data_IF_274813776067
#
_entry.id   IF_274813776067
#
_cell.length_a   1.000
_cell.length_b   1.000
_cell.length_c   1.000
_cell.angle_alpha   90.00
_cell.angle_beta   90.00
_cell.angle_gamma   90.00
#
_symmetry.space_group_name_H-M   'P 1'
#
loop_
_entity.id
_entity.type
_entity.pdbx_description
1 polymer ?
#
# COMPACT_ATOMS: atom_id res chain seq x y z
N UNK A 1 18.58 -3.95 -16.55
CA UNK A 1 19.26 -3.95 -15.41
C UNK A 1 18.76 -2.66 -14.56
N UNK A 2 17.98 -2.08 -15.18
CA UNK A 2 17.52 -0.75 -14.50
C UNK A 2 15.99 -1.28 -13.63
N UNK A 3 15.37 -2.41 -14.39
CA UNK A 3 14.61 -3.29 -14.05
C UNK A 3 14.33 -3.55 -12.51
N UNK A 4 15.49 -4.13 -12.50
CA UNK A 4 15.96 -4.82 -10.99
C UNK A 4 15.65 -4.00 -9.90
N UNK A 5 15.91 -2.19 -10.27
CA UNK A 5 15.32 -1.50 -8.80
C UNK A 5 14.15 -1.12 -8.83
N UNK A 6 13.34 -1.24 -10.37
CA UNK A 6 11.97 -0.99 -9.87
C UNK A 6 11.64 -1.98 -9.69
N UNK A 7 11.75 -3.32 -10.03
CA UNK A 7 11.42 -4.72 -9.40
C UNK A 7 11.61 -4.80 -7.69
N UNK A 8 12.23 -4.34 -7.40
CA UNK A 8 12.48 -4.07 -5.66
C UNK A 8 12.04 -3.33 -5.42
N UNK A 9 11.40 -2.07 -6.04
CA UNK A 9 10.44 -0.98 -5.22
C UNK A 9 8.99 -1.66 -5.42
N UNK A 10 8.79 -2.21 -6.42
CA UNK A 10 7.45 -3.01 -6.19
C UNK A 10 7.13 -3.84 -5.19
N UNK A 11 8.01 -4.48 -4.69
CA UNK A 11 7.78 -5.92 -4.53
C UNK A 11 7.67 -5.10 -2.57
N UNK A 12 8.63 -3.86 -2.51
CA UNK A 12 8.39 -3.01 -1.14
C UNK A 12 7.40 -2.94 -1.44
N UNK A 13 6.35 -2.31 -2.12
CA UNK A 13 5.11 -1.81 -2.26
C UNK A 13 4.14 -2.28 -2.24
N UNK A 14 4.18 -3.70 -2.78
CA UNK A 14 3.13 -4.68 -2.68
C UNK A 14 3.33 -4.60 -1.08
N UNK A 15 4.25 -5.51 -0.28
CA UNK A 15 4.79 -5.36 1.13
C UNK A 15 4.15 -4.28 2.03
N UNK A 16 4.41 -2.67 1.58
CA UNK A 16 3.34 -1.74 2.47
C UNK A 16 2.00 -1.88 2.23
N UNK A 17 1.48 -2.32 1.16
CA UNK A 17 -0.18 -2.53 1.03
C UNK A 17 -0.66 -4.03 1.96
N UNK A 18 0.17 -4.52 1.95
CA UNK A 18 -0.03 -6.07 3.20
C UNK A 18 0.16 -5.35 4.04
N UNK A 19 1.30 -4.95 4.85
CA UNK A 19 0.97 -4.73 6.14
C UNK A 19 -0.26 -3.74 6.52
N UNK A 20 -0.51 -2.72 5.72
CA UNK A 20 -1.52 -2.19 6.03
C UNK A 20 -3.02 -2.65 6.27
N UNK A 21 -2.94 -3.66 5.15
CA UNK A 21 -4.44 -4.17 5.27
C UNK A 21 -4.52 -5.08 6.26
N UNK A 22 -3.18 -5.69 6.49
CA UNK A 22 -3.05 -6.13 8.37
C UNK A 22 -3.53 -5.41 8.98
N UNK A 23 -2.83 -4.44 9.37
CA UNK A 23 -3.42 -3.49 10.63
C UNK A 23 -4.57 -3.07 10.48
N UNK A 24 -5.50 -2.72 9.48
CA UNK A 24 -6.88 -2.38 8.91
C UNK A 24 -7.90 -3.91 10.09
N UNK A 25 -7.27 -4.97 9.18
CA UNK A 25 -8.21 -6.07 9.73
C UNK A 25 -7.63 -6.49 11.51
N UNK A 26 -6.36 -6.22 12.18
CA UNK A 26 -6.64 -6.00 13.08
C UNK A 26 -7.39 -5.00 14.01
N UNK A 27 -7.43 -4.37 13.54
CA UNK A 27 -8.39 -3.14 14.26
C UNK A 27 -9.95 -3.04 14.29
N UNK A 28 -10.03 -3.48 13.14
CA UNK A 28 -11.64 -4.41 12.68
C UNK A 28 -12.11 -4.89 13.96
N UNK A 29 -11.03 -6.06 13.84
CA UNK A 29 -11.46 -7.21 15.23
C UNK A 29 -11.26 -6.51 15.98
N UNK A 30 -10.75 -5.38 16.78
CA UNK A 30 -10.20 -4.94 18.12
C UNK A 30 -11.69 -4.35 18.83
N UNK A 31 -12.36 -3.64 17.42
CA UNK A 31 -13.30 -2.04 17.58
C UNK A 31 -14.81 -3.13 18.30
N UNK A 32 -14.52 -4.55 18.07
CA UNK A 32 -16.03 -5.34 18.58
C UNK A 32 -15.62 -5.29 19.75
N UNK A 33 -16.39 -4.90 20.51
CA UNK A 33 -17.32 -4.66 21.94
C UNK A 33 -16.57 -3.53 22.67
N UNK A 34 -15.59 -2.94 21.80
CA UNK A 34 -14.91 -1.54 22.32
C UNK A 34 -15.88 -0.14 22.46
N UNK A 35 -15.93 0.45 23.47
CA UNK A 35 -16.80 1.81 23.52
C UNK A 35 -15.80 3.15 22.79
N UNK A 36 -14.64 2.96 22.83
CA UNK A 36 -14.15 3.80 21.95
C UNK A 36 -13.71 3.88 20.49
N UNK A 37 -14.70 3.70 19.97
CA UNK A 37 -14.39 3.57 18.42
C UNK A 37 -14.14 4.83 17.36
N UNK A 38 -14.16 6.42 18.12
CA UNK A 38 -13.46 7.45 16.99
C UNK A 38 -11.69 7.10 16.97
N UNK A 39 -11.40 6.83 18.54
CA UNK A 39 -9.79 6.41 18.21
C UNK A 39 -9.42 5.33 17.27
N UNK A 40 -10.09 4.67 17.17
CA UNK A 40 -9.90 2.69 16.36
C UNK A 40 -10.42 3.60 14.78
N UNK A 41 -11.40 4.24 14.52
CA UNK A 41 -11.65 5.31 13.49
C UNK A 41 -10.44 5.85 12.62
N UNK A 42 -9.95 6.54 13.39
CA UNK A 42 -8.66 7.25 13.22
C UNK A 42 -7.41 6.43 13.02
N UNK A 43 -7.55 5.65 13.87
CA UNK A 43 -6.08 4.15 13.18
C UNK A 43 -6.59 3.50 11.90
N UNK A 44 -7.95 3.28 11.73
CA UNK A 44 -7.96 2.98 10.57
C UNK A 44 -7.91 3.99 9.77
N UNK A 45 -8.08 5.14 9.50
CA UNK A 45 -8.01 5.95 8.34
C UNK A 45 -6.20 6.17 8.20
N UNK A 46 -5.47 6.44 9.14
CA UNK A 46 -4.47 6.18 8.82
C UNK A 46 -3.95 5.00 8.03
N UNK A 47 -4.12 3.42 8.31
CA UNK A 47 -3.66 2.37 7.14
C UNK A 47 -4.54 2.73 6.19
N UNK A 48 -5.70 3.14 5.89
CA UNK A 48 -5.93 3.38 4.74
C UNK A 48 -5.09 4.20 4.13
N UNK A 49 -4.83 5.38 5.00
CA UNK A 49 -3.86 6.46 3.56
C UNK A 49 -2.88 5.47 3.28
N UNK A 50 -1.80 5.13 4.07
CA UNK A 50 -0.68 4.34 4.01
C UNK A 50 -0.82 3.09 2.99
N UNK A 51 -2.24 2.64 2.91
CA UNK A 51 -2.48 1.50 1.54
C UNK A 51 -2.48 2.14 0.82
N UNK A 52 -3.41 3.49 0.33
CA UNK A 52 -3.58 3.78 -0.60
C UNK A 52 -2.59 4.94 -1.44
N UNK A 53 -1.25 5.31 -0.92
CA UNK A 53 -0.16 5.84 -0.93
C UNK A 53 0.48 4.67 -1.59
N UNK A 54 0.52 3.31 -1.17
CA UNK A 54 1.46 2.71 -1.53
C UNK A 54 0.59 2.10 -2.79
N UNK A 55 -0.37 1.93 -2.85
CA UNK A 55 -1.05 1.92 -4.03
C UNK A 55 -1.05 2.42 -5.30
N UNK A 56 -1.12 3.58 -4.85
CA UNK A 56 -0.95 4.71 -5.83
C UNK A 56 0.71 4.76 -6.51
N UNK A 57 1.69 4.13 -5.69
CA UNK A 57 2.93 4.27 -5.82
C UNK A 57 3.58 3.39 -6.75
N UNK A 58 2.45 1.62 -6.42
CA UNK A 58 2.66 0.99 -7.35
C UNK A 58 2.10 0.85 -8.76
N UNK A 59 1.01 1.58 -8.85
CA UNK A 59 0.26 1.95 -10.18
C UNK A 59 1.64 2.64 -11.25
N UNK A 60 2.20 3.63 -10.25
CA UNK A 60 2.75 4.54 -10.97
C UNK A 60 4.41 3.75 -11.52
N UNK A 61 5.28 2.95 -10.60
CA UNK A 61 6.02 2.00 -10.91
C UNK A 61 5.84 0.90 -11.91
N UNK A 62 4.39 0.31 -11.95
CA UNK A 62 3.51 -0.53 -13.16
C UNK A 62 3.87 0.36 -14.48
N UNK A 63 3.21 1.32 -14.32
CA UNK A 63 3.71 2.53 -15.61
C UNK A 63 5.23 2.20 -16.30
N UNK A 64 5.84 2.76 -15.50
CA UNK A 64 7.43 2.93 -15.62
C UNK A 64 8.25 1.63 -15.98
N UNK A 65 7.57 0.64 -15.73
CA UNK A 65 7.77 -0.86 -16.18
C UNK A 65 7.65 -1.21 -17.42
N UNK A 66 6.40 -0.77 -17.91
CA UNK A 66 5.70 -1.09 -19.20
C UNK A 66 6.03 0.35 -20.08
N UNK A 67 6.49 1.29 -19.49
CA UNK A 67 6.68 2.32 -20.23
C UNK A 67 8.28 2.54 -20.92
N UNK A 68 9.13 1.59 -20.60
CA UNK A 68 10.48 1.32 -21.05
C UNK A 68 10.06 0.89 -22.36
N UNK A 69 9.23 -0.31 -22.39
CA UNK A 69 8.64 -0.90 -23.82
C UNK A 69 9.05 0.38 -24.74
N UNK A 70 8.24 1.80 -24.65
CA UNK A 70 7.81 2.66 -25.30
C UNK A 70 8.67 3.61 -25.89
N UNK A 71 9.65 3.90 -24.66
CA UNK A 71 11.02 4.88 -24.42
C UNK A 71 11.98 4.26 -25.40
N UNK A 72 12.28 3.12 -25.68
CA UNK A 72 13.38 2.45 -26.25
C UNK A 72 13.17 3.28 -27.85
N UNK A 73 12.09 3.55 -28.06
CA UNK A 73 12.89 3.70 -29.91
C UNK A 73 13.20 5.23 -29.83
#
# INVERSE_FOLDING_TARGET
MSDMLLQALKKKLEGDVAVAKANVLIYKQKSVGIGEHPEIVQAIELEVGKMAEAQDKLNSVNLLLNEKEFIQD
#
